data_IF_168940579175
#
_entry.id   IF_168940579175
#
_cell.length_a   1.000
_cell.length_b   1.000
_cell.length_c   1.000
_cell.angle_alpha   90.00
_cell.angle_beta   90.00
_cell.angle_gamma   90.00
#
_symmetry.space_group_name_H-M   'P 1'
#
loop_
_entity.id
_entity.type
_entity.pdbx_description
1 polymer ?
#
# COMPACT_ATOMS: atom_id res chain seq x y z
N UNK A 1 -7.79 -18.06 6.63
CA UNK A 1 -7.78 -16.33 6.60
C UNK A 1 -8.22 -15.72 5.23
N UNK A 2 -9.04 -15.15 5.27
CA UNK A 2 -9.49 -14.31 4.08
C UNK A 2 -8.28 -13.15 3.26
N UNK A 3 -7.86 -13.70 2.41
CA UNK A 3 -6.86 -13.07 1.64
C UNK A 3 -7.62 -11.78 1.36
N UNK A 4 -7.13 -10.23 1.88
CA UNK A 4 -7.59 -9.43 1.86
C UNK A 4 -7.51 -8.57 -0.26
N UNK A 5 -8.57 -8.53 -0.74
CA UNK A 5 -9.19 -7.81 -1.83
C UNK A 5 -8.72 -6.44 -1.69
N UNK A 6 -7.90 -6.03 -1.87
CA UNK A 6 -7.53 -4.56 -2.25
C UNK A 6 -8.46 -4.06 -3.65
N UNK A 7 -9.85 -3.58 -3.82
CA UNK A 7 -10.06 -2.94 -4.68
C UNK A 7 -9.20 -2.05 -5.24
N UNK A 8 -8.28 -2.69 -6.18
CA UNK A 8 -7.47 -1.13 -7.02
C UNK A 8 -8.75 -0.91 -7.97
N UNK A 9 -9.15 0.27 -8.24
CA UNK A 9 -9.32 0.97 -9.17
C UNK A 9 -8.63 0.74 -10.13
N UNK A 10 -7.66 -0.39 -10.16
CA UNK A 10 -6.31 -0.24 -10.90
C UNK A 10 -7.51 -0.69 -12.39
N UNK A 11 -7.10 0.37 -13.46
CA UNK A 11 -7.58 -0.06 -14.48
C UNK A 11 -6.56 -0.90 -15.60
N UNK A 12 -6.92 -2.30 -15.48
CA UNK A 12 -5.90 -3.55 -16.45
C UNK A 12 -5.12 -3.06 -17.67
N UNK A 13 -6.10 -2.10 -18.04
CA UNK A 13 -6.34 -1.72 -19.56
C UNK A 13 -4.65 -0.52 -19.74
N UNK A 14 -4.86 0.44 -18.39
CA UNK A 14 -4.20 1.61 -18.49
C UNK A 14 -2.74 1.56 -17.23
N UNK A 15 -2.50 0.72 -16.57
CA UNK A 15 -0.95 0.72 -15.99
C UNK A 15 -0.52 -0.58 -16.30
N UNK A 16 0.81 -0.01 -16.28
CA UNK A 16 1.62 -1.37 -16.69
C UNK A 16 2.36 -2.10 -16.15
N UNK A 17 2.77 -1.60 -14.68
CA UNK A 17 3.89 -1.94 -13.76
C UNK A 17 2.56 -1.63 -12.77
N UNK A 18 2.62 -2.23 -11.25
CA UNK A 18 2.57 -2.13 -10.01
C UNK A 18 3.70 -2.03 -9.06
N UNK A 19 4.16 -1.00 -8.73
CA UNK A 19 5.16 -0.21 -7.71
C UNK A 19 4.58 -0.85 -6.19
N UNK A 20 4.56 -1.23 -5.20
CA UNK A 20 4.31 -1.42 -4.04
C UNK A 20 5.48 -1.57 -2.93
N UNK A 21 5.76 -0.58 -2.06
CA UNK A 21 6.58 -0.22 -0.94
C UNK A 21 5.42 -0.53 0.36
N UNK A 22 6.31 -0.68 0.96
CA UNK A 22 5.98 -1.00 2.46
C UNK A 22 6.71 0.06 3.65
N UNK A 23 6.45 1.11 4.14
CA UNK A 23 7.42 1.93 5.64
C UNK A 23 7.17 1.51 6.43
N UNK A 24 7.49 1.00 7.44
CA UNK A 24 7.41 0.90 8.68
C UNK A 24 7.52 2.30 9.57
N UNK A 25 6.91 2.32 10.11
CA UNK A 25 6.34 3.60 11.02
C UNK A 25 6.14 3.88 12.23
N UNK A 26 6.69 4.11 13.41
CA UNK A 26 6.42 4.61 14.78
C UNK A 26 5.48 5.47 14.64
N UNK A 27 4.06 5.53 15.20
CA UNK A 27 2.87 5.94 15.10
C UNK A 27 2.62 6.42 16.74
N UNK A 28 2.47 7.91 17.39
CA UNK A 28 1.98 7.97 18.68
C UNK A 28 0.95 7.51 18.79
N UNK A 29 0.95 6.62 20.12
CA UNK A 29 -0.72 6.31 20.54
C UNK A 29 -0.34 6.45 21.80
N UNK A 30 -1.31 7.27 22.51
CA UNK A 30 -0.99 7.85 23.67
C UNK A 30 0.19 8.36 24.32
N UNK A 31 0.71 7.48 25.41
CA UNK A 31 2.12 7.63 26.15
C UNK A 31 3.02 6.96 25.37
N UNK A 32 2.26 5.94 24.26
CA UNK A 32 3.43 5.02 23.88
C UNK A 32 3.70 5.15 22.05
N UNK A 33 4.24 4.74 21.35
CA UNK A 33 4.45 4.51 20.18
C UNK A 33 4.46 2.91 20.01
N UNK A 34 3.74 3.31 18.55
CA UNK A 34 3.13 1.49 17.84
C UNK A 34 3.97 1.61 16.94
N UNK A 35 4.63 0.50 16.52
CA UNK A 35 4.82 -0.20 15.14
C UNK A 35 3.47 -0.03 14.27
N UNK A 36 3.81 0.67 13.00
CA UNK A 36 2.64 0.24 11.91
C UNK A 36 3.74 0.05 10.41
N UNK A 37 3.26 -0.68 9.92
CA UNK A 37 3.13 -1.00 8.53
C UNK A 37 2.48 0.21 7.70
N UNK A 38 2.93 0.94 6.68
CA UNK A 38 1.98 1.73 5.29
C UNK A 38 2.70 1.28 4.19
N UNK A 39 1.69 0.34 4.05
CA UNK A 39 1.42 0.50 2.40
C UNK A 39 0.83 1.12 1.44
N UNK A 40 2.09 0.69 0.33
CA UNK A 40 1.57 2.13 -0.76
C UNK A 40 1.46 1.64 -1.97
N UNK A 41 0.55 1.63 -3.10
CA UNK A 41 0.51 1.06 -4.10
C UNK A 41 0.52 1.94 -4.90
N UNK A 42 1.51 2.04 -6.09
CA UNK A 42 1.59 3.31 -7.05
C UNK A 42 1.39 2.44 -8.83
N UNK A 43 0.72 3.08 -9.31
CA UNK A 43 0.21 2.40 -10.51
C UNK A 43 1.28 3.15 -11.83
N UNK A 44 2.36 2.39 -12.60
CA UNK A 44 3.03 3.14 -13.74
C UNK A 44 2.02 2.75 -14.58
N UNK A 45 1.91 3.78 -16.06
CA UNK A 45 1.40 4.11 -17.14
C UNK A 45 2.77 3.82 -18.04
N UNK A 46 2.08 3.60 -18.80
CA UNK A 46 2.98 3.26 -20.44
C UNK A 46 3.48 4.20 -21.02
N UNK A 47 3.39 5.49 -20.95
CA UNK A 47 3.83 7.27 -20.69
C UNK A 47 4.92 7.32 -19.54
N UNK A 48 4.69 6.29 -18.65
CA UNK A 48 5.71 6.78 -17.72
C UNK A 48 5.25 7.38 -16.17
N UNK A 49 4.23 8.03 -16.59
CA UNK A 49 3.47 8.85 -15.47
C UNK A 49 3.07 7.57 -14.48
N UNK A 50 3.29 8.57 -13.05
CA UNK A 50 2.82 7.30 -11.83
C UNK A 50 1.38 7.98 -11.19
N UNK A 51 0.84 7.12 -10.69
CA UNK A 51 -0.38 7.34 -9.96
C UNK A 51 -0.66 6.38 -8.60
N UNK A 52 -0.45 7.11 -7.30
CA UNK A 52 -0.85 6.66 -6.34
C UNK A 52 -2.51 5.89 -6.59
N UNK A 53 -2.72 4.63 -6.12
CA UNK A 53 -3.96 3.60 -6.64
C UNK A 53 -4.57 3.62 -4.85
N UNK A 54 -3.61 3.69 -4.21
CA UNK A 54 -4.29 3.41 -2.52
C UNK A 54 -3.86 3.22 -2.04
N UNK A 55 -3.34 3.63 -0.54
CA UNK A 55 -2.84 2.92 0.75
C UNK A 55 -2.98 2.70 1.64
N UNK A 56 -2.62 1.63 2.61
CA UNK A 56 -3.15 1.12 3.59
C UNK A 56 -2.07 1.13 4.73
N UNK A 57 -2.54 1.64 6.41
CA UNK A 57 -1.64 1.25 7.25
C UNK A 57 -2.60 -0.14 7.96
N UNK A 58 -1.30 -0.64 8.31
CA UNK A 58 -1.70 -2.02 9.43
C UNK A 58 -0.59 -2.31 10.09
N UNK A 59 -0.93 -3.17 11.04
CA UNK A 59 -0.40 -3.30 12.36
C UNK A 59 1.01 -4.28 12.16
N UNK A 60 1.46 -4.73 11.10
CA UNK A 60 2.49 -5.32 10.59
C UNK A 60 2.80 -5.37 9.22
N UNK A 61 3.98 -5.56 8.75
CA UNK A 61 4.22 -5.95 7.31
C UNK A 61 3.88 -6.97 7.03
N UNK A 62 3.97 -8.09 8.28
CA UNK A 62 3.47 -9.16 7.90
C UNK A 62 1.49 -9.72 7.56
N UNK A 63 0.97 -8.06 8.31
CA UNK A 63 -0.26 -7.97 8.34
C UNK A 63 -0.98 -8.47 6.70
N UNK A 64 -0.44 -8.17 5.89
CA UNK A 64 -0.77 -8.18 4.05
C UNK A 64 -0.60 -9.29 3.33
N UNK A 65 -0.18 -10.16 4.31
CA UNK A 65 -0.01 -11.71 3.71
C UNK A 65 -1.32 -12.46 4.30
#
# INVERSE_FOLDING_TARGET
MEGLQISLKANKTQNSYLFIDVTDLKIEYGPHYKNKALFVVTGIRNTGYRETLGARLANSEDSFF
#
